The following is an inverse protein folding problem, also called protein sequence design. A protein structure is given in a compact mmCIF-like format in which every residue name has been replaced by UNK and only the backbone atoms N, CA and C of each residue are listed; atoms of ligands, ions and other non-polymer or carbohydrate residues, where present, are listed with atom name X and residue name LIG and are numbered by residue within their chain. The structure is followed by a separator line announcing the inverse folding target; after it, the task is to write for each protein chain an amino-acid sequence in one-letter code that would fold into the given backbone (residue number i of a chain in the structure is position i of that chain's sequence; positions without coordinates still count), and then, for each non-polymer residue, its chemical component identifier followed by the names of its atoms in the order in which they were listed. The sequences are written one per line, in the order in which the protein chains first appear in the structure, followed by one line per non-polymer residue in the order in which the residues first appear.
data_IF_722370987087
#
_entry.id   IF_722370987087
#
_cell.length_a   1.000
_cell.length_b   1.000
_cell.length_c   1.000
_cell.angle_alpha   90.00
_cell.angle_beta   90.00
_cell.angle_gamma   90.00
#
_symmetry.space_group_name_H-M   'P 1'
#
loop_
_entity.id
_entity.type
_entity.pdbx_description
1 polymer ?
#
# COMPACT_ATOMS: atom_id res chain seq x y z
N UNK A 1 0.65 10.64 20.47
CA UNK A 1 1.45 11.00 19.43
C UNK A 1 2.55 10.02 18.83
N UNK A 2 2.19 9.28 17.56
CA UNK A 2 3.02 8.21 16.59
C UNK A 2 2.95 8.53 15.34
N UNK A 3 4.42 8.62 14.89
CA UNK A 3 4.73 8.96 13.28
C UNK A 3 4.85 7.31 12.75
N UNK A 4 3.10 6.57 13.28
CA UNK A 4 3.71 5.16 12.91
C UNK A 4 5.28 4.16 13.19
N UNK A 5 5.92 4.91 14.46
CA UNK A 5 7.05 4.00 15.09
C UNK A 5 6.79 3.90 16.36
N UNK A 6 6.77 3.09 17.36
CA UNK A 6 6.89 2.55 18.32
C UNK A 6 7.80 1.99 19.41
N UNK A 7 7.51 2.47 20.61
CA UNK A 7 9.09 1.62 21.86
C UNK A 7 8.84 0.33 21.89
N UNK A 8 7.82 -0.30 21.25
CA UNK A 8 7.36 -1.54 21.33
C UNK A 8 7.70 -2.58 20.28
N UNK A 9 8.31 -3.57 19.89
CA UNK A 9 7.93 -5.00 18.96
C UNK A 9 7.42 -5.55 19.23
N UNK A 10 6.29 -5.61 20.31
CA UNK A 10 4.96 -6.53 20.63
C UNK A 10 4.13 -6.41 19.86
N UNK A 11 3.68 -7.61 18.93
CA UNK A 11 2.38 -7.43 18.11
C UNK A 11 1.28 -7.65 18.32
N UNK A 12 0.75 -7.55 19.38
CA UNK A 12 -0.38 -7.05 19.60
C UNK A 12 -0.30 -5.90 20.37
N UNK A 13 0.76 -5.59 20.92
CA UNK A 13 0.29 -3.67 21.29
C UNK A 13 0.67 -2.96 19.86
N UNK A 14 1.30 -3.29 19.21
CA UNK A 14 1.64 -2.48 17.76
C UNK A 14 0.33 -2.50 16.82
N UNK A 15 -0.21 -4.08 16.57
CA UNK A 15 -1.19 -3.97 15.93
C UNK A 15 -2.45 -3.76 16.44
N UNK A 16 -2.92 -3.20 17.41
CA UNK A 16 -3.86 -2.69 18.02
C UNK A 16 -3.55 -0.81 17.49
N UNK A 17 -2.68 -0.35 17.79
CA UNK A 17 -2.10 0.88 17.52
C UNK A 17 -2.04 1.20 15.85
N UNK A 18 -1.94 0.15 14.22
CA UNK A 18 -1.89 0.09 13.35
C UNK A 18 -3.70 0.05 13.19
N UNK A 19 -4.37 -0.82 13.57
CA UNK A 19 -5.77 -0.83 13.49
C UNK A 19 -6.09 -0.09 13.68
N UNK A 20 -6.26 0.45 14.74
CA UNK A 20 -6.61 2.22 14.96
C UNK A 20 -7.03 3.26 14.36
N UNK A 21 -5.61 3.12 13.47
CA UNK A 21 -4.88 4.17 12.23
C UNK A 21 -6.06 3.92 11.54
N UNK A 22 -5.91 2.59 11.09
CA UNK A 22 -6.05 2.09 9.83
C UNK A 22 -7.73 2.60 9.85
N UNK A 23 -8.69 1.96 11.12
CA UNK A 23 -10.44 2.06 11.18
C UNK A 23 -10.21 3.82 11.45
N UNK A 24 -9.59 4.66 11.83
CA UNK A 24 -9.57 5.77 11.40
C UNK A 24 -9.87 6.31 10.32
N UNK A 25 -8.62 6.19 9.36
CA UNK A 25 -8.70 6.61 8.06
C UNK A 25 -9.93 5.58 7.36
N UNK A 26 -10.03 4.60 7.26
CA UNK A 26 -11.04 3.86 6.43
C UNK A 26 -12.60 4.41 7.34
N UNK A 27 -13.05 5.41 8.22
CA UNK A 27 -13.95 5.75 8.83
C UNK A 27 -15.03 4.27 9.09
N UNK A 28 -14.58 3.35 10.23
CA UNK A 28 -14.91 2.53 10.45
C UNK A 28 -14.82 2.83 11.71
N UNK A 29 -16.79 2.08 12.32
CA UNK A 29 -17.19 2.30 13.48
C UNK A 29 -16.69 1.48 14.74
N UNK A 30 -16.64 0.14 14.28
CA UNK A 30 -16.23 -0.76 14.58
C UNK A 30 -14.62 -1.28 14.46
N UNK A 31 -13.91 -2.23 15.33
CA UNK A 31 -12.69 -2.55 15.14
C UNK A 31 -12.67 -3.54 14.02
N UNK A 32 -11.43 -3.58 13.21
CA UNK A 32 -10.86 -4.53 11.56
C UNK A 32 -10.61 -5.59 12.27
N UNK A 33 -10.81 -6.68 11.60
CA UNK A 33 -10.08 -8.06 12.15
C UNK A 33 -8.76 -7.71 11.40
N UNK A 34 -8.09 -8.05 11.77
CA UNK A 34 -6.45 -8.15 10.86
C UNK A 34 -5.91 -9.51 11.38
N UNK A 35 -5.07 -10.29 9.88
CA UNK A 35 -4.65 -11.35 10.31
C UNK A 35 -2.90 -11.11 10.83
N UNK A 36 -2.43 -11.77 11.63
CA UNK A 36 -0.52 -11.32 11.87
C UNK A 36 0.24 -12.46 10.69
N UNK A 37 0.46 -12.00 10.43
CA UNK A 37 2.35 -13.06 9.65
C UNK A 37 3.39 -12.60 10.18
N UNK A 38 4.44 -13.85 10.41
CA UNK A 38 5.48 -13.54 10.69
C UNK A 38 6.60 -13.18 9.55
N UNK A 39 7.77 -12.23 10.34
CA UNK A 39 8.51 -11.63 9.03
C UNK A 39 9.45 -12.87 8.69
N UNK A 40 9.15 -13.89 9.15
CA UNK A 40 10.40 -14.97 8.48
C UNK A 40 9.03 -15.62 7.68
N UNK A 41 8.92 -16.14 6.12
CA UNK A 41 8.19 -16.53 5.01
C UNK A 41 7.89 -17.71 5.44
N UNK A 42 6.71 -17.98 5.46
CA UNK A 42 6.51 -19.79 5.33
C UNK A 42 5.07 -19.96 5.80
N UNK A 43 3.75 -19.76 4.85
CA UNK A 43 3.25 -20.81 4.08
C UNK A 43 2.45 -20.06 3.18
N UNK A 44 2.03 -20.76 1.86
CA UNK A 44 0.82 -20.31 0.89
C UNK A 44 -0.58 -19.73 0.97
N UNK A 45 -0.49 -18.51 1.49
CA UNK A 45 -2.03 -18.52 0.83
C UNK A 45 -1.72 -17.10 -0.05
N UNK A 46 -3.35 -16.14 -0.60
CA UNK A 46 -3.68 -14.83 -0.72
C UNK A 46 -2.58 -13.88 -0.12
N UNK A 47 -2.26 -13.93 1.68
CA UNK A 47 -1.03 -13.22 1.86
C UNK A 47 0.25 -13.60 1.45
N UNK A 48 0.94 -14.76 1.03
CA UNK A 48 2.02 -15.22 0.65
C UNK A 48 2.44 -14.70 -0.94
N UNK A 49 1.42 -14.47 -1.14
CA UNK A 49 1.80 -13.79 -2.80
C UNK A 49 2.51 -11.71 -2.92
N UNK A 50 1.01 -11.53 -1.63
CA UNK A 50 1.80 -10.03 -1.14
C UNK A 50 2.93 -10.46 -0.69
N UNK A 51 3.33 -11.19 0.27
CA UNK A 51 4.43 -11.12 0.54
C UNK A 51 5.58 -11.19 0.44
N UNK A 52 5.37 -12.27 -1.23
CA UNK A 52 6.70 -12.13 -2.15
C UNK A 52 6.62 -11.12 -2.75
N UNK A 53 5.49 -10.09 -2.97
CA UNK A 53 5.47 -9.23 -3.93
C UNK A 53 6.58 -8.04 -3.08
N UNK A 54 6.07 -7.81 -1.67
CA UNK A 54 6.52 -6.78 0.05
C UNK A 54 7.86 -7.35 -0.44
N UNK A 55 8.23 -8.17 0.07
CA UNK A 55 9.86 -9.02 -0.32
C UNK A 55 10.34 -8.12 -1.47
N UNK A 56 9.64 -8.53 -2.68
CA UNK A 56 10.57 -7.84 -3.87
C UNK A 56 11.11 -5.94 -4.02
N UNK A 57 10.14 -5.70 -3.25
CA UNK A 57 9.96 -4.28 -3.01
C UNK A 57 10.61 -3.43 -1.94
N UNK A 58 11.18 -4.10 -0.82
CA UNK A 58 11.97 -3.55 -0.10
C UNK A 58 13.14 -4.04 -0.10
N UNK A 59 14.20 -2.87 -0.38
CA UNK A 59 15.36 -2.85 -1.07
C UNK A 59 17.01 -3.55 -0.06
N UNK A 60 16.40 -4.42 1.00
CA UNK A 60 17.08 -4.92 1.78
C UNK A 60 17.68 -4.09 2.77
N UNK A 61 17.80 -3.79 4.23
CA UNK A 61 18.12 -3.78 5.41
C UNK A 61 17.05 -3.60 6.73
N UNK A 62 16.13 -3.27 6.81
CA UNK A 62 15.12 -3.64 7.39
C UNK A 62 14.73 -5.08 7.78
N UNK A 63 14.66 -5.21 8.80
CA UNK A 63 14.34 -6.88 9.64
C UNK A 63 12.53 -6.18 9.47
N UNK A 64 12.20 -7.29 8.98
CA UNK A 64 10.27 -7.03 9.15
C UNK A 64 10.43 -8.23 10.11
N UNK A 65 9.61 -7.74 11.40
CA UNK A 65 9.01 -8.46 12.44
C UNK A 65 7.66 -9.09 11.98
N UNK A 66 6.63 -8.92 11.77
CA UNK A 66 5.51 -8.85 11.38
C UNK A 66 4.72 -8.30 9.94
N UNK A 67 4.24 -9.25 9.50
CA UNK A 67 2.68 -8.10 8.86
C UNK A 67 1.66 -8.09 9.20
N UNK A 68 0.39 -7.30 9.33
CA UNK A 68 -0.62 -7.29 9.32
C UNK A 68 -1.26 -7.26 8.17
N UNK A 69 -2.14 -7.73 8.38
CA UNK A 69 -3.20 -8.22 6.78
C UNK A 69 -4.38 -7.49 7.08
N UNK A 70 -5.33 -6.16 6.69
CA UNK A 70 -6.66 -6.34 6.80
C UNK A 70 -7.52 -6.52 5.79
N UNK A 71 -8.47 -6.95 6.04
CA UNK A 71 -9.59 -6.69 5.19
C UNK A 71 -10.38 -5.28 5.57
N UNK A 72 -10.10 -4.59 4.07
CA UNK A 72 -10.98 -3.34 4.70
C UNK A 72 -12.20 -3.20 3.78
N UNK A 73 -13.09 -2.73 5.01
CA UNK A 73 -14.35 -2.06 4.77
C UNK A 73 -15.09 -1.15 3.47
N UNK A 74 -14.97 -1.81 1.93
CA UNK A 74 -15.18 -0.91 0.76
C UNK A 74 -16.43 -1.65 0.14
N UNK A 75 -16.70 -1.19 -1.27
CA UNK A 75 -17.79 -1.56 -1.93
C UNK A 75 -17.43 -2.69 -2.68
N UNK A 76 -15.97 -2.62 -2.96
CA UNK A 76 -15.20 -3.84 -3.71
C UNK A 76 -14.14 -4.60 -2.77
N UNK A 77 -14.17 -5.75 -2.67
CA UNK A 77 -12.98 -6.12 -2.35
C UNK A 77 -11.73 -5.77 -2.39
N UNK A 78 -11.61 -5.25 -0.83
CA UNK A 78 -10.11 -4.64 -1.05
C UNK A 78 -9.07 -4.96 0.40
N UNK A 79 -7.97 -5.33 0.21
CA UNK A 79 -6.77 -5.48 1.42
C UNK A 79 -6.30 -4.31 1.69
N UNK A 80 -5.29 -4.87 2.88
CA UNK A 80 -4.32 -3.72 3.02
C UNK A 80 -3.32 -4.66 3.84
N UNK A 81 -2.27 -4.68 3.38
CA UNK A 81 -1.15 -5.41 4.35
C UNK A 81 0.09 -4.65 4.79
N UNK A 82 0.17 -4.43 6.07
CA UNK A 82 0.80 -3.53 6.78
C UNK A 82 2.62 -4.18 7.16
N UNK A 83 3.57 -3.92 6.60
CA UNK A 83 4.70 -4.23 7.46
C UNK A 83 5.45 -3.18 8.81
N UNK A 84 5.75 -4.22 9.42
CA UNK A 84 6.27 -3.83 10.80
C UNK A 84 7.61 -4.29 10.88
N UNK A 85 9.09 -3.49 10.98
CA UNK A 85 10.12 -3.51 10.90
C UNK A 85 10.52 -2.86 12.35
N UNK A 86 11.94 -3.69 12.32
CA UNK A 86 12.59 -3.49 13.57
C UNK A 86 13.44 -2.03 13.43
N UNK A 87 12.78 -1.24 14.83
CA UNK A 87 13.36 0.23 14.84
C UNK A 87 14.39 0.12 16.34
N UNK A 88 15.55 -0.02 16.43
CA UNK A 88 16.58 -0.47 17.52
C UNK A 88 15.56 -1.24 18.56
N UNK A 89 15.19 -0.71 19.35
CA UNK A 89 14.64 -1.77 20.40
C UNK A 89 13.42 -1.42 20.76
N UNK A 90 12.65 -0.64 19.59
CA UNK A 90 11.03 -0.31 18.99
C UNK A 90 10.76 -1.19 17.47
N UNK A 91 9.82 -0.80 17.17
CA UNK A 91 9.83 -0.86 15.17
C UNK A 91 8.84 0.25 15.14
N UNK A 92 8.69 0.36 13.63
CA UNK A 92 7.81 1.40 12.53
C UNK A 92 7.14 0.50 11.66
N UNK A 93 6.53 0.86 11.30
CA UNK A 93 5.30 0.79 9.91
C UNK A 93 6.58 1.23 8.57
N UNK A 94 6.66 0.17 7.93
CA UNK A 94 7.58 0.25 6.49
C UNK A 94 6.46 0.65 5.30
N UNK A 95 6.21 -0.54 4.87
CA UNK A 95 5.45 -0.86 3.68
C UNK A 95 4.31 -0.70 3.56
N UNK A 96 3.42 -0.24 3.12
CA UNK A 96 2.02 -0.55 2.84
C UNK A 96 1.40 -1.12 1.39
N UNK A 97 0.76 -2.24 1.51
CA UNK A 97 0.47 -2.85 0.12
C UNK A 97 -0.96 -2.77 0.40
N UNK A 98 -1.32 -2.16 -0.37
CA UNK A 98 -3.06 -1.85 -1.05
C UNK A 98 -2.98 -2.96 -2.08
N UNK A 99 -4.64 -3.92 -2.09
CA UNK A 99 -5.14 -4.18 -3.01
C UNK A 99 -6.52 -4.01 -3.35
N UNK A 100 -6.96 -3.95 -4.68
CA UNK A 100 -8.72 -3.85 -4.92
C UNK A 100 -8.78 -4.64 -5.72
N UNK A 101 -10.14 -5.40 -5.82
CA UNK A 101 -10.69 -6.33 -6.84
C UNK A 101 -11.50 -5.44 -8.18
N UNK A 102 -11.02 -5.50 -9.05
CA UNK A 102 -11.62 -4.38 -10.30
C UNK A 102 -12.69 -4.81 -11.07
N UNK A 103 -14.09 -4.67 -11.26
CA UNK A 103 -14.56 -5.47 -11.87
C UNK A 103 -14.22 -5.71 -13.86
N UNK A 104 -13.76 -4.40 -14.48
CA UNK A 104 -12.86 -4.54 -15.54
C UNK A 104 -11.91 -4.89 -15.50
N UNK A 105 -11.91 -5.65 -16.91
CA UNK A 105 -10.29 -6.16 -17.52
C UNK A 105 -9.62 -5.61 -17.96
N UNK A 106 -8.01 -5.90 -17.75
CA UNK A 106 -7.00 -5.66 -18.31
C UNK A 106 -6.50 -6.53 -19.01
N UNK A 107 -6.21 -6.55 -20.56
CA UNK A 107 -5.73 -7.61 -21.37
C UNK A 107 -3.89 -7.99 -21.13
N UNK A 108 -3.56 -6.97 -20.45
CA UNK A 108 -2.14 -7.14 -20.22
C UNK A 108 -1.89 -6.55 -18.58
N UNK A 109 0.01 -6.89 -18.07
CA UNK A 109 -0.22 -5.57 -16.95
C UNK A 109 -0.51 -4.46 -17.34
N UNK A 110 -0.74 -3.69 -16.60
CA UNK A 110 -0.74 -1.98 -16.63
C UNK A 110 0.17 -1.40 -15.39
N UNK A 111 1.02 -0.73 -15.65
CA UNK A 111 2.18 -0.17 -14.42
C UNK A 111 2.60 1.25 -14.48
N UNK A 112 2.60 1.82 -13.44
CA UNK A 112 2.91 3.23 -13.26
C UNK A 112 3.93 3.55 -13.79
N UNK A 113 5.38 3.97 -14.76
CA UNK A 113 6.42 3.90 -14.48
C UNK A 113 7.16 4.74 -12.87
N UNK A 114 8.30 4.09 -13.41
CA UNK A 114 9.01 4.80 -12.19
C UNK A 114 9.40 6.47 -12.54
N UNK A 115 8.86 7.16 -10.90
CA UNK A 115 9.14 8.54 -10.86
C UNK A 115 10.08 8.89 -11.60
N UNK A 116 9.99 10.22 -12.19
CA UNK A 116 10.38 10.84 -13.49
C UNK A 116 11.21 12.01 -12.62
N UNK A 117 12.41 12.25 -12.87
CA UNK A 117 12.66 14.12 -13.09
C UNK A 117 11.67 14.89 -13.40
N UNK A 118 11.67 15.06 -14.40
CA UNK A 118 10.80 15.88 -14.81
C UNK A 118 9.29 15.51 -15.18
N UNK A 119 8.35 15.97 -14.75
CA UNK A 119 6.65 15.56 -15.37
C UNK A 119 6.39 14.26 -14.16
N UNK A 120 5.03 14.05 -14.70
CA UNK A 120 4.00 12.39 -14.24
C UNK A 120 4.66 11.78 -14.52
N UNK A 121 5.27 10.44 -14.21
CA UNK A 121 5.20 9.19 -14.89
C UNK A 121 3.67 8.77 -14.87
N UNK A 122 3.77 7.92 -16.70
CA UNK A 122 2.54 7.72 -17.27
C UNK A 122 2.36 6.30 -16.98
N UNK A 123 1.09 5.37 -16.92
CA UNK A 123 0.58 4.34 -16.91
C UNK A 123 1.17 3.55 -18.30
N UNK A 124 1.95 2.43 -18.47
CA UNK A 124 2.32 1.56 -19.02
C UNK A 124 2.38 0.13 -19.13
N UNK A 125 2.51 -0.39 -20.00
CA UNK A 125 2.06 -2.00 -20.18
C UNK A 125 1.00 -1.88 -21.76
N UNK A 126 -0.07 -2.78 -21.40
CA UNK A 126 -1.40 -2.70 -22.06
C UNK A 126 -2.17 -1.48 -23.12
N UNK A 127 -1.37 -1.33 -24.25
CA UNK A 127 -1.93 -0.19 -24.68
C UNK A 127 -3.47 0.51 -24.60
N UNK A 128 -4.08 -0.20 -25.04
CA UNK A 128 -5.39 0.30 -24.90
C UNK A 128 -5.65 0.52 -23.03
N UNK A 129 -5.39 0.03 -22.03
CA UNK A 129 -5.89 0.34 -20.94
C UNK A 129 -5.23 1.78 -20.70
N UNK A 130 -3.67 1.57 -20.87
CA UNK A 130 -2.96 2.56 -20.49
C UNK A 130 -3.47 4.10 -21.64
N UNK A 131 -3.78 4.00 -22.70
CA UNK A 131 -4.41 4.77 -22.92
C UNK A 131 -5.66 5.49 -22.66
N UNK A 132 -6.85 5.00 -21.58
CA UNK A 132 -7.88 5.54 -21.19
C UNK A 132 -7.35 6.22 -19.31
N UNK A 133 -6.30 5.20 -19.00
CA UNK A 133 -5.89 5.84 -17.82
C UNK A 133 -5.04 7.28 -17.97
N UNK A 134 -4.38 7.25 -18.89
CA UNK A 134 -3.12 8.33 -18.79
C UNK A 134 -4.22 9.43 -19.65
N UNK A 135 -5.70 9.40 -20.10
CA UNK A 135 -6.03 10.58 -20.86
C UNK A 135 -6.87 10.88 -19.12
N UNK A 136 -6.70 10.56 -18.21
CA UNK A 136 -7.34 11.01 -16.92
C UNK A 136 -6.06 11.49 -16.31
N UNK A 137 -6.15 13.43 -16.48
CA UNK A 137 -5.02 13.73 -15.80
C UNK A 137 -4.98 13.94 -14.42
N UNK A 138 -6.12 13.95 -13.49
CA UNK A 138 -6.09 13.99 -11.94
C UNK A 138 -5.57 12.00 -11.34
N UNK A 139 -6.18 11.52 -11.99
CA UNK A 139 -5.64 9.77 -12.00
C UNK A 139 -4.22 10.15 -11.97
N UNK A 140 -3.49 10.63 -12.83
CA UNK A 140 -2.08 10.54 -12.76
C UNK A 140 -1.38 11.08 -11.83
N UNK A 141 -1.83 12.29 -11.48
CA UNK A 141 -1.47 13.00 -10.25
C UNK A 141 -1.80 12.39 -8.87
N UNK A 142 -2.50 11.50 -8.77
CA UNK A 142 -3.42 10.92 -7.67
C UNK A 142 -2.33 9.95 -7.47
N UNK A 143 -2.35 9.04 -8.55
CA UNK A 143 -1.55 7.73 -8.68
C UNK A 143 0.00 8.16 -8.41
N UNK A 144 0.45 9.46 -8.77
CA UNK A 144 1.69 9.65 -8.60
C UNK A 144 1.81 9.85 -7.31
N UNK A 145 1.54 10.74 -6.71
CA UNK A 145 1.45 11.36 -4.86
C UNK A 145 1.39 10.15 -4.01
N UNK A 146 0.36 8.82 -4.58
CA UNK A 146 0.11 8.11 -3.84
C UNK A 146 1.22 6.86 -3.69
N UNK A 147 1.50 6.15 -4.65
CA UNK A 147 3.06 5.35 -5.21
C UNK A 147 4.19 5.75 -4.83
N UNK A 148 4.39 6.18 -3.53
CA UNK A 148 5.64 7.19 -2.75
C UNK A 148 6.83 6.09 -2.89
N UNK A 149 7.96 6.31 -3.56
CA UNK A 149 9.15 5.50 -3.37
C UNK A 149 10.11 5.84 -2.02
N UNK A 150 9.87 7.01 -1.71
CA UNK A 150 10.38 7.59 -0.02
C UNK A 150 9.68 8.15 0.46
N UNK A 151 9.72 8.07 1.81
CA UNK A 151 9.25 8.75 2.97
C UNK A 151 10.18 8.43 4.19
N UNK A 152 9.80 9.64 5.00
CA UNK A 152 10.16 9.16 6.65
C UNK A 152 9.73 8.98 7.48
N UNK A 153 9.90 8.09 8.22
CA UNK A 153 9.02 7.30 9.83
C UNK A 153 9.78 7.02 10.85
N UNK A 154 9.56 7.76 11.94
CA UNK A 154 10.50 7.26 12.87
C UNK A 154 11.99 7.96 13.04
N UNK A 155 12.11 9.06 12.26
CA UNK A 155 13.62 9.51 11.98
C UNK A 155 14.27 8.90 10.86
N UNK A 156 14.01 7.84 10.13
CA UNK A 156 14.46 7.01 9.25
C UNK A 156 13.75 7.22 7.86
N UNK A 157 14.80 7.66 6.72
CA UNK A 157 14.39 7.52 5.59
C UNK A 157 14.08 6.42 5.13
N UNK A 158 12.77 5.58 4.55
CA UNK A 158 12.55 4.35 4.28
C UNK A 158 12.04 4.63 2.81
N UNK A 159 12.84 3.40 1.71
CA UNK A 159 13.00 3.24 0.59
C UNK A 159 12.30 2.13 -0.19
N UNK A 160 11.74 2.28 -1.15
CA UNK A 160 10.64 1.04 -1.69
C UNK A 160 11.11 1.55 -3.09
N UNK A 161 10.88 0.21 -4.40
CA UNK A 161 10.53 0.02 -5.57
C UNK A 161 9.13 0.27 -5.73
N UNK A 162 9.08 1.62 -7.17
CA UNK A 162 7.76 1.83 -6.98
C UNK A 162 6.68 0.55 -7.44
N UNK A 163 5.76 0.65 -6.85
CA UNK A 163 5.09 -0.14 -7.27
C UNK A 163 3.43 0.31 -7.38
N UNK A 164 2.72 0.53 -8.21
CA UNK A 164 1.12 1.18 -8.57
C UNK A 164 1.20 0.24 -9.87
N UNK A 165 0.29 -0.65 -9.98
CA UNK A 165 -0.35 -2.23 -11.33
C UNK A 165 -1.37 -2.04 -11.39
N UNK A 166 -1.87 -2.47 -12.24
CA UNK A 166 -2.95 -3.44 -12.33
C UNK A 166 -3.19 -4.61 -13.00
N UNK A 167 -2.67 -5.94 -12.51
CA UNK A 167 -3.10 -7.49 -13.36
C UNK A 167 -4.21 -7.80 -13.35
N UNK A 168 -4.30 -8.52 -15.05
CA UNK A 168 -5.40 -9.36 -15.10
C UNK A 168 -5.56 -10.18 -14.22
N UNK A 169 -6.78 -10.59 -13.88
CA UNK A 169 -7.67 -11.85 -13.03
C UNK A 169 -8.89 -12.27 -13.93
N UNK A 170 -9.10 -13.63 -13.51
CA UNK A 170 -10.21 -13.94 -13.80
C UNK A 170 -11.73 -12.93 -13.47
N UNK A 171 -12.22 -12.90 -14.58
CA UNK A 171 -13.88 -12.51 -14.24
C UNK A 171 -13.07 -10.57 -14.14
N UNK A 172 -11.76 -10.03 -14.14
CA UNK A 172 -12.03 -8.49 -14.12
C UNK A 172 -10.01 -8.31 -13.75
N UNK A 173 -9.93 -7.31 -12.69
CA UNK A 173 -8.27 -6.92 -12.84
C UNK A 173 -8.16 -6.53 -10.97
N UNK A 174 -6.98 -6.66 -11.01
CA UNK A 174 -6.63 -6.30 -9.61
C UNK A 174 -5.81 -5.28 -9.23
N UNK A 175 -6.20 -3.84 -9.05
CA UNK A 175 -4.92 -2.85 -8.87
C UNK A 175 -4.25 -2.97 -6.95
N UNK A 176 -2.97 -3.20 -7.37
CA UNK A 176 -2.25 -3.38 -6.47
C UNK A 176 -1.06 -1.83 -6.05
N UNK A 177 -1.24 -1.47 -5.34
CA UNK A 177 -0.38 0.24 -4.72
C UNK A 177 0.38 -0.27 -3.23
N UNK A 178 1.74 -0.32 -3.89
CA UNK A 178 2.78 -0.42 -2.94
C UNK A 178 3.45 1.02 -2.24
N UNK A 179 3.10 1.55 -1.13
CA UNK A 179 3.66 2.94 -0.34
C UNK A 179 3.91 3.14 0.75
N UNK A 180 4.68 4.11 1.38
CA UNK A 180 4.70 4.02 2.77
C UNK A 180 4.13 4.99 3.90
N UNK A 181 4.17 4.71 5.29
CA UNK A 181 3.21 5.76 5.58
C UNK A 181 4.43 7.39 5.35
N UNK A 182 2.98 8.40 5.15
CA UNK A 182 3.40 9.99 4.65
C UNK A 182 3.12 10.64 6.23
N UNK A 183 4.22 11.48 6.39
CA UNK A 183 4.29 12.54 7.45
C UNK A 183 3.44 13.38 7.40
N UNK A 184 2.43 13.46 8.97
CA UNK A 184 1.31 14.96 8.95
C UNK A 184 1.58 15.34 10.13
N UNK A 185 1.10 16.47 10.27
CA UNK A 185 0.69 17.47 11.76
C UNK A 185 2.53 17.60 11.97
N UNK A 186 3.28 18.24 10.80
CA UNK A 186 4.50 18.50 11.23
C UNK A 186 5.62 17.72 11.54
N UNK A 187 5.32 16.42 11.30
CA UNK A 187 6.23 14.99 11.63
C UNK A 187 6.29 14.40 13.02
N UNK A 188 4.33 14.88 13.53
CA UNK A 188 4.17 14.45 14.49
C UNK A 188 2.91 13.17 14.50
N UNK A 189 2.67 12.57 13.32
CA UNK A 189 1.75 11.28 13.02
C UNK A 189 2.46 11.25 11.56
N UNK A 190 1.76 10.29 11.14
CA UNK A 190 1.92 9.70 10.09
C UNK A 190 0.06 9.31 9.65
N UNK A 191 0.12 9.40 8.08
CA UNK A 191 -1.45 8.96 7.29
C UNK A 191 -0.93 7.57 6.53
N UNK A 192 -1.74 6.78 7.01
CA UNK A 192 -1.44 5.62 5.67
C UNK A 192 -2.35 6.04 4.18
N UNK A 193 -2.97 6.60 4.28
CA UNK A 193 -3.92 7.31 3.03
C UNK A 193 -4.48 6.12 1.96
N UNK A 194 -5.30 5.82 3.45
CA UNK A 194 -6.30 4.55 2.76
C UNK A 194 -7.59 5.61 1.97
N UNK A 195 -7.60 6.36 2.26
CA UNK A 195 -8.84 6.98 1.34
C UNK A 195 -8.37 7.37 -0.31
N UNK A 196 -6.90 7.89 0.12
CA UNK A 196 -6.63 8.16 -1.33
C UNK A 196 -6.53 6.56 -2.28
N UNK A 197 -6.23 5.56 -1.73
CA UNK A 197 -6.33 4.16 -2.24
C UNK A 197 -7.54 4.07 -3.09
N UNK A 198 -8.46 4.16 -2.14
CA UNK A 198 -10.47 4.37 -2.83
C UNK A 198 -10.53 5.01 -3.26
N UNK A 199 -9.90 6.27 -3.86
CA UNK A 199 -10.36 7.41 -4.66
C UNK A 199 -9.77 6.57 -5.73
N UNK A 200 -8.29 6.68 -5.86
CA UNK A 200 -7.60 5.98 -7.08
C UNK A 200 -8.59 4.51 -7.79
N UNK A 201 -8.74 3.63 -6.80
CA UNK A 201 -9.39 2.23 -6.97
C UNK A 201 -10.66 3.23 -8.16
N UNK A 202 -11.79 4.08 -7.66
CA UNK A 202 -12.86 4.45 -8.09
C UNK A 202 -12.40 4.77 -9.22
N UNK A 203 -11.45 5.84 -9.94
CA UNK A 203 -11.01 6.32 -11.09
C UNK A 203 -10.54 5.28 -11.67
N UNK A 204 -9.70 4.18 -11.72
CA UNK A 204 -9.25 3.37 -12.31
C UNK A 204 -10.06 2.53 -12.83
N UNK A 205 -10.93 1.88 -11.79
CA UNK A 205 -12.14 1.42 -12.47
C UNK A 205 -13.23 2.16 -13.32
N UNK A 206 -13.32 3.60 -13.20
CA UNK A 206 -14.21 4.29 -14.51
C UNK A 206 -13.43 4.98 -15.34
N UNK A 207 -11.95 4.53 -15.42
CA UNK A 207 -11.64 4.52 -16.64
C UNK A 207 -11.33 3.58 -17.61
N UNK A 208 -11.52 2.03 -16.78
CA UNK A 208 -10.97 0.68 -17.71
C UNK A 208 -12.51 0.86 -18.72
#
# INVERSE_FOLDING_TARGET
MNNLAYTSQDAATVGAKVEEKVREEVGASAPLPYQLEAGDAGAATVGSFLGDMAGALLGGKDKTLFNLQFELPHARPSHLQVSVNRQGVGSHVGLLLYTAELSKPVFGEVALEEPKFFGKSKFAGDAAACGKLNANGELIKRANNLARVESQSGGLTLKIKRCCKIVPREGGSTLIIGTLPRPVKMGFGAAIDAKDFFDIADMVEACL
#
